data_IF_963470095664
#
_entry.id   IF_963470095664
#
_cell.length_a   1.000
_cell.length_b   1.000
_cell.length_c   1.000
_cell.angle_alpha   90.00
_cell.angle_beta   90.00
_cell.angle_gamma   90.00
#
_symmetry.space_group_name_H-M   'P 1'
#
loop_
_entity.id
_entity.type
_entity.pdbx_description
1 polymer ?
#
# COMPACT_ATOMS: atom_id res chain seq x y z
N UNK A 1 9.58 10.16 4.15
CA UNK A 1 9.09 11.14 5.59
C UNK A 1 8.63 9.85 6.65
N UNK A 2 8.94 10.23 7.83
CA UNK A 2 8.87 8.98 9.28
C UNK A 2 7.70 9.00 8.95
N UNK A 3 6.88 7.86 9.18
CA UNK A 3 5.11 7.70 9.41
C UNK A 3 5.30 6.77 10.13
N UNK A 4 3.75 6.43 10.98
CA UNK A 4 3.19 5.65 12.19
C UNK A 4 2.40 4.64 11.40
N UNK A 5 2.68 3.51 11.08
CA UNK A 5 1.53 2.63 10.37
C UNK A 5 0.42 2.30 11.69
N UNK A 6 -0.57 1.03 11.47
CA UNK A 6 -1.36 1.05 12.25
C UNK A 6 -1.17 -0.29 12.87
N UNK A 7 -1.52 -0.26 14.06
CA UNK A 7 -1.00 -0.91 15.68
C UNK A 7 -1.02 -2.39 15.34
N UNK A 8 -0.01 -3.30 15.39
CA UNK A 8 -0.11 -4.36 14.88
C UNK A 8 0.37 -4.84 13.39
N UNK A 9 0.64 -3.76 12.37
CA UNK A 9 1.10 -3.39 11.44
C UNK A 9 2.90 -4.52 10.96
N UNK A 10 3.06 -4.85 10.00
CA UNK A 10 4.49 -5.61 9.82
C UNK A 10 5.42 -4.65 10.29
N UNK A 11 5.71 -3.38 10.15
CA UNK A 11 6.72 -2.38 10.30
C UNK A 11 6.96 -2.47 12.19
N UNK A 12 6.11 -2.92 12.66
CA UNK A 12 6.09 -2.76 14.17
C UNK A 12 5.51 -1.36 14.75
N UNK A 13 5.25 -1.46 16.24
CA UNK A 13 4.54 -0.25 17.10
C UNK A 13 5.43 1.03 16.52
N UNK A 14 6.66 1.13 16.04
CA UNK A 14 7.14 2.59 15.38
C UNK A 14 7.20 3.25 14.68
N UNK A 15 7.96 4.27 14.19
CA UNK A 15 7.99 5.20 13.16
C UNK A 15 9.07 4.40 12.18
N UNK A 16 8.48 4.54 10.95
CA UNK A 16 9.06 3.60 9.91
C UNK A 16 9.47 5.06 8.81
N UNK A 17 10.20 4.80 7.84
CA UNK A 17 10.47 5.61 7.00
C UNK A 17 9.67 4.84 5.47
N UNK A 18 8.89 5.99 5.22
CA UNK A 18 8.34 5.95 4.55
C UNK A 18 8.56 6.64 2.87
N UNK A 19 9.61 5.78 2.06
CA UNK A 19 10.16 6.24 0.67
C UNK A 19 9.94 6.55 -0.61
N UNK A 20 8.63 6.03 -0.45
CA UNK A 20 7.66 6.69 -1.78
C UNK A 20 7.67 8.33 -1.68
N UNK A 21 7.06 8.33 -3.27
CA UNK A 21 6.94 10.23 -3.76
C UNK A 21 5.44 10.46 -4.70
N UNK A 22 5.17 11.17 -5.09
CA UNK A 22 3.76 11.21 -5.99
C UNK A 22 4.77 11.12 -7.16
N UNK A 23 3.79 10.12 -8.11
CA UNK A 23 4.17 9.28 -9.05
C UNK A 23 4.26 7.60 -9.14
N UNK A 24 4.73 7.94 -7.88
CA UNK A 24 5.40 6.23 -7.40
C UNK A 24 3.89 5.19 -7.43
N UNK A 25 4.05 4.25 -7.84
CA UNK A 25 3.33 3.12 -8.07
C UNK A 25 3.41 2.32 -7.06
N UNK A 26 2.40 1.90 -6.30
CA UNK A 26 2.25 1.33 -4.80
C UNK A 26 1.08 0.53 -4.47
N UNK A 27 1.39 -0.70 -4.13
CA UNK A 27 0.36 -1.79 -3.02
C UNK A 27 0.35 -1.21 -2.22
N UNK A 28 -1.28 -1.01 -1.67
CA UNK A 28 -1.17 -0.20 -0.33
C UNK A 28 -2.02 -1.49 0.36
N UNK A 29 -1.74 -2.16 1.44
CA UNK A 29 -2.72 -3.32 2.35
C UNK A 29 -2.78 -2.27 3.45
N UNK A 30 -4.42 -2.64 3.15
CA UNK A 30 -5.37 -2.07 4.18
C UNK A 30 -5.76 -2.87 5.40
N UNK A 31 -5.85 -4.10 4.83
CA UNK A 31 -5.68 -4.95 5.98
C UNK A 31 -4.78 -6.63 5.31
N UNK A 32 -3.96 -7.31 5.99
CA UNK A 32 -3.75 -8.63 5.65
C UNK A 32 -4.97 -9.77 5.75
N UNK A 33 -5.05 -10.97 5.28
CA UNK A 33 -5.91 -12.09 5.27
C UNK A 33 -5.07 -12.59 6.63
N UNK A 34 -6.28 -12.30 7.77
CA UNK A 34 -5.96 -13.49 8.91
C UNK A 34 -6.66 -14.56 8.95
N UNK A 35 -7.91 -14.49 8.27
CA UNK A 35 -8.80 -15.34 8.10
C UNK A 35 -9.92 -15.61 6.73
N UNK A 36 -10.05 -16.83 6.35
CA UNK A 36 -10.72 -17.36 5.46
C UNK A 36 -12.06 -16.38 4.89
N UNK A 37 -12.47 -15.36 5.80
CA UNK A 37 -14.28 -15.12 5.76
C UNK A 37 -14.31 -13.64 5.42
N UNK A 38 -12.99 -12.93 5.16
CA UNK A 38 -12.74 -11.71 4.89
C UNK A 38 -12.09 -11.19 3.45
N UNK A 39 -12.27 -10.72 2.64
CA UNK A 39 -11.72 -10.12 1.36
C UNK A 39 -10.37 -9.26 1.76
N UNK A 40 -9.42 -9.67 1.44
CA UNK A 40 -8.20 -8.58 0.98
C UNK A 40 -8.51 -7.46 0.34
N UNK A 41 -8.14 -6.57 1.38
CA UNK A 41 -8.46 -4.77 1.07
C UNK A 41 -6.95 -4.39 0.91
N UNK A 42 -6.26 -4.83 -0.07
CA UNK A 42 -5.20 -4.04 -0.63
C UNK A 42 -5.68 -3.62 -2.22
N UNK A 43 -5.12 -2.77 -2.61
CA UNK A 43 -5.07 -1.79 -3.58
C UNK A 43 -4.00 -1.54 -4.50
N UNK A 44 -3.74 -1.38 -5.70
CA UNK A 44 -2.32 -0.82 -6.44
C UNK A 44 -2.80 0.36 -7.05
N UNK A 45 -1.83 1.53 -7.25
CA UNK A 45 -2.50 2.78 -7.48
C UNK A 45 -1.05 3.32 -7.71
N UNK A 46 -1.61 5.05 -8.01
CA UNK A 46 -0.27 5.89 -7.84
C UNK A 46 -0.37 7.10 -6.93
N UNK A 47 0.56 7.03 -6.41
CA UNK A 47 0.63 8.57 -5.09
C UNK A 47 0.36 9.63 -6.53
N UNK A 48 -0.52 10.61 -5.36
CA UNK A 48 -0.77 11.93 -6.16
C UNK A 48 -0.09 13.19 -5.33
N UNK A 49 -0.43 12.82 -3.98
CA UNK A 49 0.28 13.92 -2.67
C UNK A 49 0.29 13.03 -1.85
N UNK A 50 1.61 14.10 -0.77
CA UNK A 50 1.69 12.81 0.03
C UNK A 50 1.14 14.58 1.13
N UNK A 51 0.59 13.81 2.19
CA UNK A 51 -0.17 14.89 3.24
C UNK A 51 0.47 14.85 4.97
N UNK A 52 1.19 15.69 5.04
CA UNK A 52 1.46 15.61 6.70
C UNK A 52 0.55 15.89 7.29
N UNK A 53 -0.59 17.04 7.62
CA UNK A 53 -1.13 17.58 8.22
C UNK A 53 -2.17 16.10 8.58
N UNK A 54 -2.84 15.43 7.61
CA UNK A 54 -3.72 14.56 8.01
C UNK A 54 -2.69 13.02 8.20
N UNK A 55 -1.31 12.85 7.76
CA UNK A 55 -0.59 11.80 7.67
C UNK A 55 -0.67 10.98 7.57
N UNK A 56 -0.87 11.03 6.08
CA UNK A 56 -1.57 10.16 4.84
C UNK A 56 -0.97 10.45 3.58
N UNK A 57 -1.59 9.39 2.41
CA UNK A 57 -1.12 10.55 0.82
C UNK A 57 -2.58 10.16 0.14
N UNK A 58 -2.90 10.72 -1.52
CA UNK A 58 -3.08 10.87 -1.85
C UNK A 58 -3.30 9.89 -2.88
N UNK A 59 -4.12 9.08 -3.18
CA UNK A 59 -3.58 7.95 -4.83
C UNK A 59 -5.17 7.93 -5.25
N UNK A 60 -4.87 7.69 -7.12
CA UNK A 60 -5.29 7.39 -7.91
C UNK A 60 -5.24 5.77 -8.22
N UNK A 61 -6.32 4.63 -7.81
CA UNK A 61 -6.54 3.30 -8.25
C UNK A 61 -6.43 2.75 -9.45
N UNK A 62 -5.50 1.79 -10.17
CA UNK A 62 -6.14 0.88 -10.90
C UNK A 62 -7.67 0.14 -11.54
N UNK A 63 -8.73 0.42 -10.31
CA UNK A 63 -9.44 -0.57 -10.48
C UNK A 63 -10.57 0.67 -10.62
N UNK A 64 -10.19 2.08 -9.97
CA UNK A 64 -11.06 3.29 -10.32
C UNK A 64 -9.94 4.46 -10.48
N UNK A 65 -9.75 4.30 -11.82
CA UNK A 65 -8.92 5.40 -12.27
C UNK A 65 -9.24 7.18 -12.51
N UNK A 66 -10.73 7.23 -12.18
CA UNK A 66 -11.66 8.76 -12.39
C UNK A 66 -11.81 9.14 -10.89
N UNK A 67 -11.03 7.93 -10.02
CA UNK A 67 -11.51 8.73 -8.11
C UNK A 67 -10.15 8.67 -7.72
N UNK A 68 -9.71 9.40 -6.94
CA UNK A 68 -9.03 9.84 -6.01
C UNK A 68 -9.06 9.44 -4.51
N UNK A 69 -8.39 8.79 -4.48
CA UNK A 69 -8.89 7.69 -2.66
C UNK A 69 -7.46 8.45 -1.31
N UNK A 70 -8.06 8.78 -0.28
CA UNK A 70 -7.04 9.45 0.69
C UNK A 70 -7.17 8.25 1.74
N UNK A 71 -5.35 7.78 2.37
CA UNK A 71 -4.74 6.31 2.78
C UNK A 71 -4.30 7.18 4.02
N UNK A 72 -4.48 6.95 5.19
CA UNK A 72 -4.51 7.45 6.31
C UNK A 72 -3.22 6.18 6.84
N UNK A 73 -1.97 6.47 7.25
CA UNK A 73 -0.94 5.50 7.27
C UNK A 73 -1.65 4.81 9.08
N UNK A 74 -2.07 5.60 9.79
CA UNK A 74 -2.67 4.79 10.96
C UNK A 74 -3.55 3.65 10.48
N UNK A 75 -4.43 3.47 9.57
CA UNK A 75 -5.22 2.45 9.11
C UNK A 75 -4.84 1.47 8.28
N UNK A 76 -3.46 1.79 8.06
CA UNK A 76 -2.31 0.58 6.63
C UNK A 76 -1.39 -0.37 7.49
N UNK A 77 -1.79 -1.29 7.03
CA UNK A 77 -1.01 -2.29 7.23
C UNK A 77 0.71 -2.17 7.12
N UNK A 78 0.22 -1.85 5.28
CA UNK A 78 2.09 -1.63 4.67
C UNK A 78 1.53 -0.79 3.89
N UNK A 79 2.25 -0.65 2.53
CA UNK A 79 3.40 0.22 1.98
C UNK A 79 4.31 -0.32 1.08
N UNK A 80 3.99 -0.72 -0.43
CA UNK A 80 5.65 -1.40 -0.98
C UNK A 80 5.25 -1.16 -2.19
N UNK A 81 6.45 -1.27 -3.06
CA UNK A 81 6.19 -1.15 -4.39
C UNK A 81 5.04 -1.57 -5.46
N UNK A 82 4.03 -1.39 -6.20
CA UNK A 82 3.27 -1.60 -7.12
C UNK A 82 3.49 -3.13 -7.76
N UNK A 83 4.77 -3.45 -8.13
CA UNK A 83 5.07 -4.75 -8.24
C UNK A 83 4.87 -6.06 -7.80
N UNK A 84 4.36 -5.20 -6.20
CA UNK A 84 4.77 -6.28 -5.50
C UNK A 84 3.04 -7.00 -4.79
N UNK A 85 2.92 -8.14 -4.57
CA UNK A 85 1.44 -8.59 -4.26
C UNK A 85 1.62 -9.13 -2.62
N UNK A 86 1.01 -8.67 -1.76
CA UNK A 86 0.90 -9.48 -0.31
C UNK A 86 0.32 -10.42 -0.18
N UNK A 87 1.24 -11.64 0.72
CA UNK A 87 0.53 -12.91 1.04
C UNK A 87 1.05 -12.24 2.47
N UNK A 88 0.84 -13.86 3.09
CA UNK A 88 0.77 -14.39 4.47
C UNK A 88 2.17 -13.77 5.33
N UNK A 89 2.37 -12.68 6.08
CA UNK A 89 4.06 -12.68 6.35
C UNK A 89 4.63 -12.10 5.22
N UNK A 90 4.69 -11.90 4.29
CA UNK A 90 5.53 -10.89 3.49
C UNK A 90 4.39 -10.35 2.43
N UNK A 91 5.37 -10.17 1.32
CA UNK A 91 5.11 -9.72 -0.14
C UNK A 91 5.75 -10.51 -1.11
N UNK A 92 5.04 -11.04 -2.65
CA UNK A 92 5.91 -11.44 -3.40
C UNK A 92 6.17 -10.23 -4.52
N UNK A 93 7.13 -10.72 -5.67
CA UNK A 93 6.91 -9.77 -6.40
C UNK A 93 6.02 -10.31 -7.90
N UNK A 94 5.21 -9.85 -8.47
CA UNK A 94 4.39 -10.32 -9.82
C UNK A 94 4.90 -10.81 -10.32
N UNK A 95 5.02 -12.14 -11.32
CA UNK A 95 5.79 -12.50 -12.20
C UNK A 95 5.54 -11.49 -12.86
N UNK A 96 6.55 -10.62 -14.10
CA UNK A 96 6.63 -10.56 -15.84
C UNK A 96 5.93 -11.87 -16.25
N UNK A 97 5.46 -11.90 -16.79
CA UNK A 97 5.25 -12.91 -18.16
C UNK A 97 5.80 -12.35 -19.04
N UNK A 98 7.23 -12.77 -19.08
CA UNK A 98 8.31 -13.04 -19.90
C UNK A 98 7.40 -13.35 -21.19
N UNK A 99 6.65 -12.54 -22.76
CA UNK A 99 5.88 -12.99 -23.37
C UNK A 99 7.20 -12.97 -24.39
N UNK A 100 7.73 -14.15 -24.51
CA UNK A 100 8.55 -15.09 -25.33
C UNK A 100 7.47 -14.82 -26.20
N UNK A 101 8.01 -13.86 -27.43
CA UNK A 101 7.43 -14.07 -29.38
C UNK A 101 8.33 -14.87 -29.89
#
# INVERSE_FOLDING_TARGET
MKVKYKDGSIYGPGLTDFPYQEGDYVTIVVRYWTSKEEDDLYYHGHITQLEDERVGFWAVLDDDPDQEEFFHFGDLEAVFDGDKIPFLGGWTKRQQKNNTL
#
